data_IF_453058600352
#
_entry.id   IF_453058600352
#
_cell.length_a   1.000
_cell.length_b   1.000
_cell.length_c   1.000
_cell.angle_alpha   90.00
_cell.angle_beta   90.00
_cell.angle_gamma   90.00
#
_symmetry.space_group_name_H-M   'P 1'
#
loop_
_entity.id
_entity.type
_entity.pdbx_description
1 polymer ?
#
# COMPACT_ATOMS: atom_id res chain seq x y z
N UNK A 1 -50.73 -33.83 46.14
CA UNK A 1 -49.82 -34.37 44.79
C UNK A 1 -50.56 -33.59 43.80
N UNK A 2 -49.55 -32.07 44.26
CA UNK A 2 -49.86 -31.05 43.37
C UNK A 2 -48.48 -31.02 42.29
N UNK A 3 -48.42 -29.93 41.48
CA UNK A 3 -47.97 -28.97 40.94
C UNK A 3 -46.94 -29.50 40.02
N UNK A 4 -47.33 -29.94 38.13
CA UNK A 4 -46.43 -30.31 37.29
C UNK A 4 -46.83 -29.31 36.21
N UNK A 5 -47.10 -28.37 36.23
CA UNK A 5 -47.94 -27.35 35.35
C UNK A 5 -47.31 -26.13 34.82
N UNK A 6 -46.20 -25.33 35.07
CA UNK A 6 -45.69 -24.37 35.04
C UNK A 6 -44.61 -23.65 34.66
N UNK A 7 -44.12 -25.09 33.88
CA UNK A 7 -42.63 -24.46 33.42
C UNK A 7 -42.65 -24.46 31.64
N UNK A 8 -43.31 -25.01 31.15
CA UNK A 8 -43.67 -25.09 29.41
C UNK A 8 -43.98 -23.41 29.10
N UNK A 9 -45.03 -22.68 29.67
CA UNK A 9 -45.35 -21.44 29.45
C UNK A 9 -44.15 -19.65 29.63
N UNK A 10 -43.11 -20.62 30.46
CA UNK A 10 -42.17 -19.70 30.44
C UNK A 10 -41.32 -19.46 29.54
N UNK A 11 -40.38 -20.52 28.97
CA UNK A 11 -39.39 -20.59 27.62
C UNK A 11 -40.03 -20.30 26.77
N UNK A 12 -41.53 -20.48 26.23
CA UNK A 12 -42.50 -20.11 24.90
C UNK A 12 -42.58 -18.68 24.76
N UNK A 13 -42.68 -18.01 25.75
CA UNK A 13 -42.73 -16.15 26.08
C UNK A 13 -40.97 -16.22 25.75
N UNK A 14 -40.14 -16.28 26.77
CA UNK A 14 -38.85 -15.83 26.37
C UNK A 14 -38.41 -15.99 24.66
N UNK A 15 -38.85 -16.97 24.19
CA UNK A 15 -38.73 -17.16 22.95
C UNK A 15 -39.48 -15.91 22.16
N UNK A 16 -40.29 -15.89 21.69
CA UNK A 16 -41.38 -14.97 21.61
C UNK A 16 -41.09 -13.46 21.68
N UNK A 17 -40.76 -12.71 23.01
CA UNK A 17 -39.86 -11.85 23.02
C UNK A 17 -38.61 -11.55 22.69
N UNK A 18 -37.71 -12.50 22.03
CA UNK A 18 -36.83 -12.73 21.56
C UNK A 18 -37.09 -12.35 20.38
N UNK A 19 -38.01 -13.08 19.59
CA UNK A 19 -37.87 -12.69 18.36
C UNK A 19 -38.94 -11.51 17.62
N UNK A 20 -39.60 -11.01 18.75
CA UNK A 20 -40.25 -9.54 18.91
C UNK A 20 -39.22 -8.23 19.02
N UNK A 21 -38.20 -8.45 19.61
CA UNK A 21 -36.87 -8.00 20.23
C UNK A 21 -35.74 -7.98 18.46
N UNK A 22 -35.69 -9.04 17.50
CA UNK A 22 -35.17 -9.32 16.94
C UNK A 22 -35.84 -8.45 15.80
N UNK A 23 -37.06 -8.66 15.36
CA UNK A 23 -38.10 -7.81 14.63
C UNK A 23 -37.49 -6.25 14.65
N UNK A 24 -37.98 -5.37 15.74
CA UNK A 24 -37.99 -4.68 15.65
C UNK A 24 -36.51 -3.89 15.69
N UNK A 25 -35.81 -4.70 15.49
CA UNK A 25 -34.42 -4.48 15.16
C UNK A 25 -34.10 -4.60 13.60
N UNK A 26 -34.87 -5.24 12.83
CA UNK A 26 -34.81 -5.33 11.25
C UNK A 26 -35.36 -4.40 11.05
N UNK A 27 -36.73 -3.59 11.79
CA UNK A 27 -37.72 -2.72 11.32
C UNK A 27 -36.69 -0.80 11.60
N UNK A 28 -36.25 -1.57 12.92
CA UNK A 28 -34.88 -0.28 13.38
C UNK A 28 -34.16 0.50 12.11
N UNK A 29 -33.45 -0.93 11.62
CA UNK A 29 -32.32 -1.00 10.71
C UNK A 29 -33.28 -0.35 9.35
N UNK A 30 -34.55 -0.97 8.84
CA UNK A 30 -34.70 -0.54 7.38
C UNK A 30 -35.12 1.02 7.04
N UNK A 31 -35.87 1.42 8.24
CA UNK A 31 -35.80 2.62 9.06
C UNK A 31 -34.93 3.64 9.45
N UNK A 32 -33.67 3.11 8.88
CA UNK A 32 -31.96 3.77 8.91
C UNK A 32 -31.66 4.02 7.47
N UNK A 33 -31.89 2.89 6.79
CA UNK A 33 -31.70 2.59 5.71
C UNK A 33 -32.20 3.39 4.73
N UNK A 34 -33.29 3.93 5.00
CA UNK A 34 -34.51 4.87 4.55
C UNK A 34 -33.92 6.24 4.83
N UNK A 35 -33.38 6.39 5.81
CA UNK A 35 -32.73 8.25 5.88
C UNK A 35 -31.12 7.89 4.93
N UNK A 36 -30.90 6.63 5.47
CA UNK A 36 -29.23 6.41 4.42
C UNK A 36 -29.39 6.28 2.89
N UNK A 37 -30.67 6.90 2.27
CA UNK A 37 -30.71 6.80 0.91
C UNK A 37 -30.58 8.03 0.42
N UNK A 38 -29.36 8.54 0.64
CA UNK A 38 -28.55 9.39 -0.16
C UNK A 38 -27.04 9.38 -0.24
N UNK A 39 -26.34 8.01 0.12
CA UNK A 39 -24.87 7.91 0.09
C UNK A 39 -24.93 6.80 -1.22
N UNK A 40 -26.33 5.99 -1.90
CA UNK A 40 -26.30 5.38 -3.40
C UNK A 40 -26.01 6.78 -4.13
N UNK A 41 -26.66 7.83 -4.05
CA UNK A 41 -26.28 8.50 -5.37
C UNK A 41 -24.67 9.04 -5.37
N UNK A 42 -24.01 9.21 -4.98
CA UNK A 42 -22.73 9.77 -5.07
C UNK A 42 -21.62 8.87 -5.17
N UNK A 43 -21.89 7.37 -5.30
CA UNK A 43 -21.09 6.42 -5.60
C UNK A 43 -21.48 6.41 -7.31
N UNK A 44 -22.62 6.51 -7.74
CA UNK A 44 -23.17 7.08 -9.34
C UNK A 44 -22.99 7.90 -9.43
N UNK A 45 -22.29 8.44 -9.29
CA UNK A 45 -21.93 10.52 -9.82
C UNK A 45 -20.27 10.09 -9.60
N UNK A 46 -19.87 9.36 -8.83
CA UNK A 46 -18.10 9.22 -8.60
C UNK A 46 -18.05 8.07 -10.50
N UNK A 47 -18.95 7.03 -10.32
CA UNK A 47 -18.51 6.09 -11.09
C UNK A 47 -18.36 6.97 -12.78
N UNK A 48 -19.59 7.80 -12.84
CA UNK A 48 -19.87 8.64 -13.97
C UNK A 48 -18.52 9.51 -14.12
N UNK A 49 -17.59 10.67 -13.24
CA UNK A 49 -16.67 11.14 -13.38
C UNK A 49 -15.85 10.24 -13.81
N UNK A 50 -15.54 9.35 -12.97
CA UNK A 50 -14.42 8.14 -13.12
C UNK A 50 -14.37 7.73 -14.86
N UNK A 51 -15.70 7.51 -15.09
CA UNK A 51 -15.91 6.86 -16.63
C UNK A 51 -15.23 8.03 -17.55
N UNK A 52 -16.06 9.48 -17.44
CA UNK A 52 -15.71 10.59 -18.16
C UNK A 52 -14.26 10.87 -17.79
N UNK A 53 -13.70 10.83 -17.06
CA UNK A 53 -12.24 11.02 -16.79
C UNK A 53 -11.53 9.98 -17.86
N UNK A 54 -11.73 9.12 -17.63
CA UNK A 54 -11.11 7.94 -18.11
C UNK A 54 -11.42 7.70 -19.80
N UNK A 55 -12.49 8.13 -20.29
CA UNK A 55 -12.70 8.27 -21.52
C UNK A 55 -11.99 10.00 -22.54
N UNK A 56 -12.01 10.62 -21.43
CA UNK A 56 -10.87 11.61 -21.97
C UNK A 56 -9.57 11.54 -22.27
N UNK A 57 -9.09 10.22 -21.13
CA UNK A 57 -7.87 9.87 -21.40
C UNK A 57 -7.34 9.01 -22.27
N UNK A 58 -8.10 8.39 -23.01
CA UNK A 58 -8.14 7.44 -24.40
C UNK A 58 -8.59 8.27 -25.79
N UNK A 59 -9.39 9.24 -25.52
CA UNK A 59 -9.68 10.12 -26.70
C UNK A 59 -8.54 10.95 -27.26
N UNK A 60 -8.11 10.73 -28.92
CA UNK A 60 -7.20 11.44 -29.33
C UNK A 60 -7.16 13.37 -29.20
N UNK A 61 -8.26 13.61 -28.97
CA UNK A 61 -8.57 15.46 -29.08
C UNK A 61 -8.42 15.70 -27.68
N UNK A 62 -7.46 16.48 -27.03
CA UNK A 62 -7.40 17.17 -25.81
C UNK A 62 -8.07 18.21 -25.76
N UNK A 63 -9.44 18.40 -25.08
CA UNK A 63 -10.31 19.58 -25.37
C UNK A 63 -10.39 19.46 -23.49
N UNK A 64 -9.54 19.77 -22.75
CA UNK A 64 -9.74 19.53 -20.95
C UNK A 64 -10.32 20.50 -20.70
N UNK A 65 -11.82 20.76 -19.88
CA UNK A 65 -12.71 21.88 -19.79
C UNK A 65 -11.41 22.28 -18.27
N UNK A 66 -11.59 23.21 -17.82
CA UNK A 66 -10.66 23.66 -16.41
C UNK A 66 -11.91 23.24 -15.43
N UNK A 67 -13.04 24.03 -15.62
CA UNK A 67 -14.02 23.54 -14.67
C UNK A 67 -13.76 21.68 -14.02
N UNK A 68 -14.02 21.19 -15.07
CA UNK A 68 -13.45 19.34 -14.72
C UNK A 68 -12.82 19.09 -14.07
N UNK A 69 -11.50 19.71 -13.93
CA UNK A 69 -10.66 19.60 -12.85
C UNK A 69 -11.04 19.94 -11.50
N UNK A 70 -11.68 20.75 -11.37
CA UNK A 70 -11.95 21.08 -9.87
C UNK A 70 -13.80 20.64 -9.65
N UNK A 71 -14.36 19.83 -10.44
CA UNK A 71 -15.18 19.32 -10.38
C UNK A 71 -14.61 17.62 -9.57
N UNK A 72 -13.34 17.39 -10.51
CA UNK A 72 -12.93 16.48 -10.00
C UNK A 72 -12.20 16.35 -8.33
N UNK A 73 -11.42 17.68 -7.96
CA UNK A 73 -10.61 18.09 -6.90
C UNK A 73 -11.92 18.34 -6.05
N UNK A 74 -13.18 18.62 -6.44
CA UNK A 74 -14.05 18.59 -5.26
C UNK A 74 -14.68 17.15 -4.83
N UNK A 75 -14.77 16.66 -6.12
CA UNK A 75 -15.47 14.95 -5.44
C UNK A 75 -14.48 14.30 -4.72
N UNK A 76 -13.11 14.69 -4.95
CA UNK A 76 -11.99 14.22 -4.15
C UNK A 76 -12.19 14.44 -2.69
N UNK A 77 -12.23 15.50 -2.22
CA UNK A 77 -12.29 16.33 -1.18
C UNK A 77 -13.47 15.80 -0.21
N UNK A 78 -14.30 15.20 -1.18
CA UNK A 78 -16.15 14.83 -0.28
C UNK A 78 -16.46 13.52 -0.09
N UNK A 79 -15.26 12.69 -1.07
CA UNK A 79 -15.14 11.43 -0.78
C UNK A 79 -14.66 10.74 0.27
N UNK A 80 -14.99 9.55 1.36
CA UNK A 80 -14.06 9.29 2.37
C UNK A 80 -12.97 8.48 1.66
N UNK A 81 -12.10 8.05 2.19
CA UNK A 81 -10.94 7.87 1.97
C UNK A 81 -10.82 6.31 1.25
N UNK A 82 -11.41 5.66 0.41
CA UNK A 82 -11.19 4.31 -0.19
C UNK A 82 -11.83 4.49 -1.39
N UNK A 83 -10.64 3.22 -1.47
CA UNK A 83 -10.81 2.30 -2.97
C UNK A 83 -10.86 3.23 -4.54
N UNK A 84 -11.76 4.15 -4.38
CA UNK A 84 -11.81 4.90 -6.01
C UNK A 84 -11.37 6.19 -5.79
N UNK A 85 -10.60 6.81 -4.56
CA UNK A 85 -10.20 8.31 -5.08
C UNK A 85 -8.44 8.33 -5.24
N UNK A 86 -8.24 7.00 -5.14
CA UNK A 86 -6.80 6.74 -5.92
C UNK A 86 -6.58 6.91 -7.41
N UNK A 87 -7.52 6.16 -8.27
CA UNK A 87 -7.74 6.05 -9.94
C UNK A 87 -8.17 7.56 -10.17
N UNK A 88 -8.57 8.05 -9.29
CA UNK A 88 -9.16 9.67 -9.95
C UNK A 88 -8.11 10.92 -9.49
N UNK A 89 -7.23 10.63 -8.67
CA UNK A 89 -5.87 11.25 -8.34
C UNK A 89 -5.00 10.73 -9.05
N UNK A 90 -4.91 9.76 -9.88
CA UNK A 90 -3.78 9.31 -10.52
C UNK A 90 -4.03 10.23 -12.36
N UNK A 91 -5.29 9.82 -12.20
CA UNK A 91 -5.51 10.69 -13.84
C UNK A 91 -5.96 11.44 -14.14
N UNK A 92 -6.56 12.30 -12.56
CA UNK A 92 -6.17 14.00 -12.40
C UNK A 92 -4.41 14.52 -12.37
N UNK A 93 -3.85 13.73 -11.84
CA UNK A 93 -2.06 13.97 -12.08
C UNK A 93 -1.73 13.75 -13.47
N UNK A 94 -2.28 12.89 -14.38
CA UNK A 94 -1.74 12.89 -15.81
C UNK A 94 -2.77 13.85 -16.39
N UNK A 95 -3.75 14.27 -16.07
CA UNK A 95 -4.73 15.27 -16.83
C UNK A 95 -3.52 16.69 -16.94
N UNK A 96 -3.75 17.09 -15.33
CA UNK A 96 -2.64 18.34 -14.90
C UNK A 96 -1.29 18.31 -15.62
N UNK A 97 -0.61 17.15 -15.64
CA UNK A 97 0.44 17.17 -16.71
C UNK A 97 0.58 17.40 -18.53
N UNK A 98 -0.39 16.75 -18.72
CA UNK A 98 -1.12 16.95 -20.26
C UNK A 98 -1.42 18.57 -20.32
N UNK A 99 -2.38 19.21 -19.31
CA UNK A 99 -2.75 20.56 -19.32
C UNK A 99 -1.25 21.27 -19.48
N UNK A 100 -0.64 21.19 -18.99
CA UNK A 100 0.70 21.59 -18.14
C UNK A 100 1.57 21.80 -19.77
N UNK A 101 1.84 20.76 -20.02
CA UNK A 101 2.79 20.34 -21.52
C UNK A 101 1.70 21.50 -22.76
N UNK A 102 0.69 21.46 -22.94
CA UNK A 102 -0.37 22.14 -23.53
C UNK A 102 -0.08 23.60 -23.57
N UNK A 103 -0.34 24.31 -22.15
CA UNK A 103 -0.20 25.40 -21.60
C UNK A 103 1.41 26.05 -21.72
N UNK A 104 2.29 25.09 -22.03
CA UNK A 104 3.25 25.59 -21.81
C UNK A 104 3.96 25.64 -23.43
N UNK A 105 3.24 25.47 -24.42
CA UNK A 105 3.92 25.25 -25.80
C UNK A 105 3.07 27.16 -25.99
N UNK A 106 2.19 27.70 -25.17
CA UNK A 106 2.23 29.05 -25.52
C UNK A 106 1.10 29.89 -24.33
N UNK A 107 2.05 30.25 -23.58
CA UNK A 107 2.20 31.80 -23.75
C UNK A 107 3.97 32.70 -23.27
N UNK A 108 3.43 33.96 -24.30
CA UNK A 108 5.71 34.62 -24.04
C UNK A 108 5.86 34.73 -22.56
N UNK A 109 7.65 34.48 -22.32
CA UNK A 109 7.72 35.25 -21.01
C UNK A 109 7.44 36.60 -21.06
N UNK A 110 7.19 37.24 -19.64
CA UNK A 110 6.83 38.35 -18.78
C UNK A 110 8.00 37.52 -17.85
N UNK A 111 9.03 38.99 -18.20
CA UNK A 111 10.37 38.48 -17.37
C UNK A 111 9.93 38.69 -15.76
N UNK A 112 10.53 37.86 -15.08
CA UNK A 112 11.17 37.94 -13.87
C UNK A 112 12.63 36.98 -13.88
N UNK A 113 13.60 37.95 -14.39
CA UNK A 113 14.95 37.26 -14.07
C UNK A 113 15.88 37.45 -13.01
N UNK A 114 15.71 36.95 -12.15
CA UNK A 114 16.48 36.55 -11.19
C UNK A 114 18.17 36.18 -11.42
N UNK A 115 18.44 37.19 -11.39
CA UNK A 115 19.89 37.46 -12.00
C UNK A 115 21.14 36.50 -10.82
N UNK A 116 21.68 35.63 -11.68
CA UNK A 116 22.89 34.80 -10.08
C UNK A 116 24.13 35.66 -10.56
N UNK A 117 24.72 36.15 -9.68
CA UNK A 117 25.71 37.24 -9.80
C UNK A 117 27.06 35.94 -9.48
N UNK A 118 27.79 35.66 -10.39
CA UNK A 118 29.08 34.80 -9.93
C UNK A 118 29.99 35.80 -9.90
N UNK A 119 31.34 35.98 -9.41
CA UNK A 119 32.33 36.43 -8.86
C UNK A 119 33.23 35.50 -8.50
N UNK A 120 34.89 35.90 -9.54
CA UNK A 120 35.68 34.94 -9.80
C UNK A 120 36.76 34.95 -8.34
N UNK A 121 37.27 33.49 -7.99
CA UNK A 121 38.37 33.41 -7.60
C UNK A 121 39.68 33.92 -7.39
N UNK A 122 40.23 34.65 -6.21
CA UNK A 122 41.49 34.72 -5.98
C UNK A 122 41.88 34.57 -4.32
N UNK A 123 42.92 33.51 -4.32
CA UNK A 123 43.59 33.33 -3.04
C UNK A 123 44.65 34.74 -2.80
N UNK A 124 45.07 35.07 -1.38
CA UNK A 124 45.61 34.45 -0.09
C UNK A 124 46.37 34.68 0.41
N UNK A 125 47.02 33.33 1.42
CA UNK A 125 47.99 33.68 2.41
C UNK A 125 47.72 33.68 3.96
N UNK A 126 47.30 32.44 5.10
CA UNK A 126 47.97 32.42 6.38
C UNK A 126 48.06 33.75 7.10
N UNK A 127 47.51 33.66 8.18
CA UNK A 127 48.43 33.96 9.56
C UNK A 127 47.82 33.21 10.83
N UNK A 128 48.84 33.30 12.07
CA UNK A 128 49.07 32.80 13.14
C UNK A 128 48.09 33.15 14.52
N UNK A 129 47.14 32.09 15.28
CA UNK A 129 47.57 32.14 16.64
C UNK A 129 46.89 33.04 17.45
N UNK A 130 45.95 32.77 18.34
CA UNK A 130 46.06 33.30 19.82
C UNK A 130 44.88 31.24 20.33
N UNK A 131 45.27 31.15 22.07
CA UNK A 131 44.57 30.00 22.22
C UNK A 131 44.14 30.63 23.81
N UNK A 132 42.95 29.76 23.47
CA UNK A 132 42.01 30.05 24.97
C UNK A 132 41.47 28.15 25.11
N UNK A 133 41.91 27.25 26.39
CA UNK A 133 41.81 26.17 26.51
C UNK A 133 39.87 26.01 27.38
N UNK A 134 39.40 25.63 27.21
CA UNK A 134 38.58 24.68 28.06
C UNK A 134 38.65 22.98 28.21
N UNK A 135 38.67 22.16 28.47
CA UNK A 135 38.38 20.50 28.37
C UNK A 135 37.70 20.24 29.94
N UNK A 136 37.56 18.98 30.15
CA UNK A 136 36.84 18.40 29.41
C UNK A 136 35.79 17.74 30.39
N UNK A 137 34.22 16.87 29.98
CA UNK A 137 33.89 16.42 30.76
C UNK A 137 33.02 15.33 29.65
N UNK A 138 33.06 13.63 29.91
CA UNK A 138 32.23 13.06 29.50
C UNK A 138 32.25 12.81 27.30
N UNK A 139 33.14 12.31 26.88
CA UNK A 139 32.88 11.31 26.02
C UNK A 139 32.65 9.81 25.93
N UNK A 140 31.08 9.48 25.80
CA UNK A 140 30.63 8.50 25.19
C UNK A 140 30.55 8.15 23.72
N UNK A 141 31.99 7.42 23.49
CA UNK A 141 32.46 7.00 22.15
C UNK A 141 31.70 5.73 21.39
N UNK A 142 30.37 6.03 20.86
CA UNK A 142 29.89 5.00 20.34
C UNK A 142 29.82 5.29 18.60
N UNK A 143 31.07 4.62 18.39
CA UNK A 143 31.54 4.34 16.79
C UNK A 143 30.56 4.26 16.17
N UNK A 144 29.22 4.56 15.47
CA UNK A 144 28.70 4.38 14.26
C UNK A 144 29.52 3.75 13.29
N UNK A 145 29.74 2.37 13.41
CA UNK A 145 30.88 1.94 12.20
C UNK A 145 29.54 1.98 11.21
N UNK A 146 29.68 2.30 10.04
CA UNK A 146 28.63 2.51 8.69
C UNK A 146 28.90 1.19 8.06
N UNK A 147 28.48 0.34 8.56
CA UNK A 147 28.44 -1.27 8.01
C UNK A 147 27.49 -0.49 6.31
N UNK A 148 28.55 -0.25 4.95
CA UNK A 148 28.18 -0.72 4.43
C UNK A 148 27.75 -2.18 3.58
N UNK A 149 26.74 -2.56 4.04
CA UNK A 149 25.88 -3.48 3.74
C UNK A 149 25.36 -3.56 2.25
N UNK A 150 26.45 -5.00 1.62
CA UNK A 150 26.59 -4.90 0.04
C UNK A 150 24.56 -5.46 0.03
N UNK A 151 24.42 -4.25 -0.25
CA UNK A 151 22.55 -4.28 -1.42
C UNK A 151 23.32 -4.96 -3.16
N UNK A 152 22.54 -5.79 -3.05
CA UNK A 152 21.99 -6.47 -4.27
C UNK A 152 20.63 -5.93 -5.02
N UNK A 153 20.83 -5.27 -5.96
CA UNK A 153 20.42 -4.47 -7.07
C UNK A 153 19.70 -5.28 -8.84
N UNK A 154 18.29 -5.41 -8.38
CA UNK A 154 17.51 -5.58 -9.28
C UNK A 154 16.64 -4.42 -10.14
N UNK A 155 17.32 -3.99 -11.28
CA UNK A 155 16.80 -2.96 -11.85
C UNK A 155 16.53 -2.84 -13.86
N UNK A 156 15.52 -2.61 -13.97
CA UNK A 156 15.10 -2.21 -15.35
C UNK A 156 15.42 -3.56 -16.23
N UNK A 157 14.50 -4.82 -15.69
CA UNK A 157 14.63 -5.95 -15.93
C UNK A 157 12.89 -6.22 -16.10
N UNK A 158 12.75 -6.78 -17.64
CA UNK A 158 11.11 -6.57 -18.33
C UNK A 158 11.10 -8.17 -19.13
N UNK A 159 10.17 -8.73 -18.74
CA UNK A 159 10.13 -9.64 -19.82
C UNK A 159 10.79 -11.07 -19.42
N UNK A 160 11.38 -11.49 -18.46
CA UNK A 160 12.67 -12.53 -17.87
C UNK A 160 12.29 -13.27 -16.53
N UNK A 161 12.81 -14.78 -16.58
CA UNK A 161 12.90 -15.23 -15.29
C UNK A 161 14.40 -15.03 -15.08
N UNK A 162 14.44 -14.59 -13.63
CA UNK A 162 15.69 -14.50 -12.82
C UNK A 162 15.90 -14.67 -11.77
N UNK A 163 16.97 -15.95 -11.38
CA UNK A 163 17.79 -15.96 -10.03
C UNK A 163 18.69 -14.81 -9.50
N UNK A 164 18.48 -14.46 -8.90
CA UNK A 164 19.56 -13.46 -8.00
C UNK A 164 20.23 -14.15 -7.62
N UNK A 165 21.59 -14.09 -7.49
CA UNK A 165 22.78 -14.35 -6.89
C UNK A 165 23.54 -13.52 -5.63
N UNK A 166 23.34 -14.46 -4.46
CA UNK A 166 23.82 -13.49 -3.24
C UNK A 166 23.93 -14.32 -1.63
N UNK A 167 24.83 -13.80 -1.01
CA UNK A 167 24.62 -14.69 0.17
C UNK A 167 23.79 -14.23 1.41
N UNK A 168 23.83 -15.38 2.01
CA UNK A 168 22.68 -14.95 3.22
C UNK A 168 22.86 -13.87 4.35
N UNK A 169 21.95 -12.97 4.39
CA UNK A 169 22.20 -11.83 5.45
C UNK A 169 22.42 -10.42 4.06
N UNK A 170 22.77 -10.53 2.92
CA UNK A 170 22.59 -9.56 1.63
C UNK A 170 21.36 -8.87 1.86
N UNK A 171 21.12 -7.50 1.65
CA UNK A 171 19.57 -6.70 1.28
C UNK A 171 19.61 -6.59 -0.29
N UNK A 172 18.26 -7.07 0.00
CA UNK A 172 17.92 -6.86 -1.68
C UNK A 172 16.97 -5.63 -2.50
N UNK A 173 17.52 -4.97 -3.27
CA UNK A 173 16.56 -3.97 -3.91
C UNK A 173 16.03 -4.42 -5.18
N UNK A 174 14.85 -4.52 -5.39
CA UNK A 174 13.77 -4.80 -6.93
C UNK A 174 13.29 -3.56 -7.26
N UNK A 175 13.39 -2.72 -8.27
CA UNK A 175 12.91 -1.47 -8.68
C UNK A 175 12.63 -1.54 -10.10
N UNK A 176 11.87 -0.88 -10.69
CA UNK A 176 11.71 -0.78 -12.12
C UNK A 176 11.68 -2.36 -13.26
N UNK A 177 10.82 -3.09 -12.97
CA UNK A 177 10.68 -4.62 -12.64
C UNK A 177 9.60 -5.01 -13.52
N UNK A 178 9.33 -5.21 -14.61
CA UNK A 178 7.98 -5.97 -15.37
C UNK A 178 7.74 -6.99 -16.24
N UNK A 179 6.60 -7.32 -15.82
CA UNK A 179 5.99 -8.80 -16.42
C UNK A 179 7.23 -9.94 -16.61
N UNK A 180 7.83 -10.05 -15.40
CA UNK A 180 9.19 -11.18 -15.07
C UNK A 180 8.93 -12.01 -13.49
N UNK A 181 9.67 -13.07 -13.52
CA UNK A 181 9.55 -14.12 -12.27
C UNK A 181 11.28 -13.84 -11.98
N UNK A 182 11.01 -12.85 -10.61
CA UNK A 182 12.18 -13.37 -9.87
C UNK A 182 12.46 -13.87 -8.63
N UNK A 183 13.21 -14.85 -8.55
CA UNK A 183 13.61 -15.74 -7.42
C UNK A 183 15.08 -15.19 -6.84
N UNK A 184 14.76 -15.23 -5.22
CA UNK A 184 15.90 -14.98 -4.42
C UNK A 184 16.43 -16.23 -3.71
N UNK A 185 16.86 -17.25 -3.72
CA UNK A 185 17.26 -18.52 -3.33
C UNK A 185 17.74 -18.54 -2.05
N UNK A 186 18.46 -17.19 -1.52
CA UNK A 186 19.00 -17.24 -0.06
C UNK A 186 18.20 -16.29 0.74
N UNK A 187 18.54 -16.46 1.79
CA UNK A 187 17.92 -15.62 3.09
C UNK A 187 18.38 -14.13 3.31
N UNK A 188 17.88 -13.20 2.28
CA UNK A 188 18.07 -11.48 2.69
C UNK A 188 17.92 -10.98 4.12
N UNK A 189 18.86 -10.56 4.10
CA UNK A 189 18.60 -9.36 5.11
C UNK A 189 16.90 -8.35 5.62
N UNK A 190 17.12 -7.44 4.23
CA UNK A 190 15.82 -6.89 4.32
C UNK A 190 15.44 -6.95 2.83
N UNK A 191 14.57 -7.20 1.93
CA UNK A 191 13.88 -6.45 0.84
C UNK A 191 13.36 -5.28 0.95
N UNK A 192 13.52 -4.68 -0.38
CA UNK A 192 12.79 -3.26 -0.76
C UNK A 192 12.41 -3.39 -2.28
N UNK A 193 11.21 -3.31 -2.72
CA UNK A 193 10.36 -3.17 -4.15
C UNK A 193 9.94 -2.15 -4.31
N UNK A 194 10.15 -1.50 -5.55
CA UNK A 194 9.52 -0.30 -5.74
C UNK A 194 9.13 -0.54 -7.38
N UNK A 195 7.90 0.32 -7.83
CA UNK A 195 7.82 0.38 -9.24
C UNK A 195 8.03 -0.69 -9.79
N UNK A 196 7.26 -1.73 -9.52
CA UNK A 196 7.51 -3.47 -9.94
C UNK A 196 5.81 -3.76 -10.36
N UNK A 197 5.91 -4.50 -11.58
CA UNK A 197 4.13 -4.60 -12.31
C UNK A 197 4.22 -5.87 -13.07
N UNK A 198 3.06 -6.40 -12.91
CA UNK A 198 2.88 -7.87 -13.38
C UNK A 198 3.68 -9.11 -13.34
N UNK A 199 4.43 -8.85 -11.99
CA UNK A 199 5.26 -9.88 -11.66
C UNK A 199 5.43 -10.39 -10.61
N UNK A 200 6.16 -12.16 -10.86
CA UNK A 200 6.20 -12.80 -9.87
C UNK A 200 7.33 -12.47 -8.84
N UNK A 201 7.20 -12.64 -7.73
CA UNK A 201 8.88 -12.18 -6.77
C UNK A 201 8.45 -13.63 -5.99
N UNK A 202 9.52 -14.35 -5.92
CA UNK A 202 9.44 -15.58 -5.14
C UNK A 202 10.95 -15.43 -4.16
N UNK A 203 10.73 -15.89 -2.65
CA UNK A 203 11.73 -15.51 -1.60
C UNK A 203 11.97 -16.67 -1.02
N UNK A 204 13.58 -16.87 -0.59
CA UNK A 204 13.54 -17.43 0.60
C UNK A 204 13.33 -16.65 1.86
N UNK A 205 13.28 -17.00 2.83
CA UNK A 205 12.90 -16.75 4.19
C UNK A 205 13.68 -15.68 4.78
N UNK A 206 13.21 -14.53 4.73
CA UNK A 206 13.96 -13.18 5.49
C UNK A 206 13.91 -12.89 6.19
N UNK A 207 15.10 -12.51 6.39
CA UNK A 207 15.32 -12.35 8.19
C UNK A 207 14.90 -11.26 8.77
N UNK A 208 14.68 -10.05 8.27
CA UNK A 208 13.88 -8.97 8.93
C UNK A 208 12.25 -8.67 8.39
N UNK A 209 12.76 -7.83 7.42
CA UNK A 209 11.37 -7.07 6.49
C UNK A 209 11.40 -7.33 5.18
N UNK A 210 10.20 -6.79 4.69
CA UNK A 210 9.87 -6.91 3.29
C UNK A 210 8.96 -5.16 3.13
N UNK A 211 9.89 -4.45 2.34
CA UNK A 211 8.82 -2.97 1.97
C UNK A 211 8.62 -2.71 0.44
N UNK A 212 7.29 -2.76 0.35
CA UNK A 212 6.70 -2.63 -1.13
C UNK A 212 5.75 -1.37 -1.55
N UNK A 213 6.51 -0.29 -2.39
CA UNK A 213 5.88 0.86 -2.87
C UNK A 213 5.28 1.21 -4.31
N UNK A 214 4.64 1.96 -4.95
CA UNK A 214 3.79 1.79 -5.55
C UNK A 214 4.05 0.47 -6.61
N UNK A 215 3.51 -0.34 -6.85
CA UNK A 215 3.47 -2.09 -6.95
C UNK A 215 2.30 -1.91 -7.76
N UNK A 216 2.39 -3.15 -8.79
CA UNK A 216 0.61 -3.09 -9.29
C UNK A 216 0.70 -4.57 -10.04
N UNK A 217 -0.69 -4.93 -9.66
CA UNK A 217 -0.07 -6.60 -10.27
C UNK A 217 0.98 -7.61 -9.67
N UNK A 218 1.10 -7.61 -8.22
CA UNK A 218 2.38 -9.05 -7.81
C UNK A 218 1.49 -9.74 -7.73
N UNK A 219 2.41 -10.81 -7.53
CA UNK A 219 2.03 -12.31 -6.70
C UNK A 219 3.79 -12.61 -5.87
N UNK A 220 3.33 -12.37 -4.85
CA UNK A 220 5.12 -12.14 -3.76
C UNK A 220 4.65 -13.23 -2.84
N UNK A 221 5.82 -14.11 -2.89
CA UNK A 221 5.96 -15.36 -2.05
C UNK A 221 7.33 -15.33 -0.72
N UNK A 222 6.70 -14.96 0.47
CA UNK A 222 7.66 -14.30 1.16
C UNK A 222 7.64 -15.01 2.85
N UNK A 223 8.29 -15.24 3.35
CA UNK A 223 8.39 -15.62 5.19
C UNK A 223 8.99 -14.44 5.53
N UNK A 224 8.89 -13.58 6.82
CA UNK A 224 9.72 -12.20 7.20
C UNK A 224 9.17 -12.02 8.80
N UNK A 225 9.67 -11.09 9.30
CA UNK A 225 8.88 -10.93 10.74
C UNK A 225 8.06 -9.25 10.03
N UNK A 226 8.25 -8.77 8.89
CA UNK A 226 7.38 -7.24 9.40
C UNK A 226 7.63 -7.28 7.77
N UNK A 227 6.20 -7.05 7.17
CA UNK A 227 5.85 -6.79 5.80
C UNK A 227 4.77 -5.19 5.77
N UNK A 228 5.63 -4.15 4.53
CA UNK A 228 4.67 -3.21 4.99
C UNK A 228 4.52 -3.34 3.46
N UNK A 229 3.71 -2.61 2.88
CA UNK A 229 3.24 -2.23 1.86
C UNK A 229 2.00 -1.33 1.42
N UNK A 230 2.81 -0.03 0.50
CA UNK A 230 2.34 1.54 0.74
C UNK A 230 1.88 1.47 -0.88
N UNK A 231 1.00 2.77 -0.77
CA UNK A 231 0.71 3.08 -2.57
C UNK A 231 0.72 2.08 -3.38
N UNK A 232 0.06 0.88 -3.36
CA UNK A 232 -0.23 -0.68 -4.37
C UNK A 232 -0.67 -1.59 -4.32
N UNK A 233 -1.08 -1.93 -5.68
CA UNK A 233 -2.55 -2.84 -5.78
C UNK A 233 -2.52 -3.72 -6.42
N UNK A 234 -3.55 -4.89 -6.13
CA UNK A 234 -4.22 -5.92 -6.89
C UNK A 234 -2.71 -7.03 -6.54
N UNK A 235 -2.14 -6.93 -5.59
CA UNK A 235 -1.27 -7.98 -4.48
C UNK A 235 -1.46 -8.86 -4.04
N UNK A 236 -1.11 -10.46 -4.76
CA UNK A 236 -1.19 -11.58 -4.44
C UNK A 236 -0.35 -12.63 -3.76
N UNK A 237 -0.33 -11.68 -2.09
CA UNK A 237 0.42 -12.52 -0.80
C UNK A 237 0.42 -13.84 -0.87
N UNK A 238 1.27 -14.90 -0.85
CA UNK A 238 1.85 -16.20 -0.62
C UNK A 238 2.65 -16.16 0.93
N UNK A 239 2.41 -15.80 1.88
CA UNK A 239 2.90 -14.79 3.47
C UNK A 239 2.72 -15.78 4.07
N UNK A 240 4.10 -16.01 5.27
CA UNK A 240 4.07 -15.93 6.62
C UNK A 240 4.64 -14.55 6.96
N UNK A 241 4.06 -14.28 8.22
CA UNK A 241 4.93 -13.28 9.28
C UNK A 241 4.87 -13.28 10.89
N UNK A 242 5.87 -13.13 11.13
CA UNK A 242 5.91 -13.81 12.15
C UNK A 242 5.61 -12.49 13.30
N UNK A 243 5.45 -11.32 12.67
CA UNK A 243 4.80 -9.82 13.76
C UNK A 243 3.81 -9.31 13.50
N UNK A 244 3.72 -8.84 11.91
CA UNK A 244 2.92 -8.05 10.42
C UNK A 244 2.98 -8.01 9.45
N UNK A 245 1.97 -8.00 8.74
CA UNK A 245 1.60 -7.81 7.68
C UNK A 245 0.90 -6.10 7.78
N UNK A 246 1.31 -4.93 7.23
CA UNK A 246 0.91 -4.06 7.17
C UNK A 246 0.80 -3.13 5.85
N UNK A 247 -0.46 -2.83 5.75
CA UNK A 247 -1.04 -1.99 4.02
C UNK A 247 -1.30 -0.24 4.30
N UNK A 248 -1.19 0.33 3.43
CA UNK A 248 -1.62 1.80 3.92
C UNK A 248 -1.46 1.94 2.18
N UNK A 249 -2.64 2.47 1.74
CA UNK A 249 -3.32 3.41 0.66
C UNK A 249 -3.20 2.21 -0.65
N UNK A 250 -3.49 0.98 0.12
CA UNK A 250 -4.18 -0.25 -1.27
C UNK A 250 -5.01 -1.01 -1.48
N UNK A 251 -5.42 -1.34 -2.30
CA UNK A 251 -6.53 -1.84 -2.62
C UNK A 251 -6.20 -3.66 -3.28
N UNK A 252 -7.17 -4.15 -3.49
CA UNK A 252 -7.05 -5.73 -4.13
C UNK A 252 -6.03 -6.61 -3.25
N UNK A 253 -5.72 -6.20 -2.49
CA UNK A 253 -4.80 -6.92 -1.40
C UNK A 253 -5.47 -8.60 -1.35
N UNK A 254 -4.56 -9.91 -1.74
CA UNK A 254 -5.28 -11.22 -1.41
C UNK A 254 -3.85 -11.56 -0.70
N UNK A 255 -4.16 -12.62 0.58
CA UNK A 255 -3.34 -13.41 1.28
C UNK A 255 -3.73 -14.75 0.99
N UNK A 256 -2.96 -15.78 1.58
CA UNK A 256 -2.37 -16.83 1.26
C UNK A 256 -1.31 -17.44 2.03
N UNK A 257 -1.39 -18.86 2.76
CA UNK A 257 0.18 -19.70 2.81
C UNK A 257 1.06 -19.63 2.63
N UNK A 258 2.04 -19.94 3.13
CA UNK A 258 3.63 -19.83 2.51
C UNK A 258 3.62 -20.13 0.52
N UNK A 259 3.87 -20.70 -0.10
CA UNK A 259 4.60 -22.60 0.89
C UNK A 259 6.24 -22.89 -0.20
N UNK A 260 6.83 -22.60 0.26
CA UNK A 260 8.52 -22.68 -0.88
C UNK A 260 9.03 -24.05 -0.46
N UNK A 261 8.85 -24.52 -1.62
CA UNK A 261 9.85 -26.14 -1.58
C UNK A 261 10.94 -25.97 -0.99
N UNK A 262 11.18 -26.82 0.21
CA UNK A 262 12.40 -26.44 0.83
C UNK A 262 13.09 -25.67 1.64
N UNK A 263 11.98 -24.99 2.32
CA UNK A 263 11.47 -24.25 3.60
C UNK A 263 10.05 -24.80 4.72
N UNK A 264 10.69 -25.49 6.21
CA UNK A 264 9.37 -25.30 6.54
C UNK A 264 8.89 -23.95 7.03
N UNK A 265 7.24 -24.26 7.33
CA UNK A 265 6.28 -23.41 7.76
C UNK A 265 6.06 -23.65 9.34
N UNK A 266 6.10 -22.12 10.03
CA UNK A 266 5.30 -22.66 11.77
C UNK A 266 3.76 -22.74 11.70
N UNK A 267 3.27 -24.25 11.43
CA UNK A 267 2.48 -24.60 11.45
C UNK A 267 1.02 -23.73 12.08
N UNK A 268 1.69 -23.30 13.84
CA UNK A 268 1.15 -22.43 14.64
C UNK A 268 0.30 -20.99 14.02
N UNK A 269 1.37 -20.29 13.31
CA UNK A 269 1.75 -18.98 13.02
C UNK A 269 0.78 -18.27 11.61
N UNK A 270 -0.53 -17.92 12.17
CA UNK A 270 -1.71 -17.47 11.56
C UNK A 270 -1.78 -16.42 11.54
N UNK A 271 -0.46 -15.22 11.90
CA UNK A 271 -0.75 -14.11 11.74
C UNK A 271 -0.42 -13.29 10.61
N UNK A 272 -0.50 -14.21 9.39
CA UNK A 272 -0.69 -13.53 8.07
C UNK A 272 -2.10 -13.57 8.06
N UNK A 273 -3.04 -13.73 8.58
CA UNK A 273 -4.68 -13.90 8.39
C UNK A 273 -5.24 -12.39 9.24
N UNK A 274 -3.95 -11.91 9.77
CA UNK A 274 -4.48 -10.34 10.75
C UNK A 274 -3.68 -9.53 9.76
N UNK A 275 -4.13 -9.13 8.91
CA UNK A 275 -3.90 -7.57 8.00
C UNK A 275 -3.99 -6.32 8.38
N UNK A 276 -3.27 -5.60 8.94
CA UNK A 276 -3.16 -3.75 9.22
C UNK A 276 -3.63 -3.44 8.37
N UNK A 277 -4.73 -2.74 7.96
CA UNK A 277 -4.78 -1.05 6.83
C UNK A 277 -4.76 -0.06 7.53
N UNK A 278 -3.86 0.33 7.54
CA UNK A 278 -3.93 1.94 8.27
C UNK A 278 -4.71 2.94 7.39
N UNK A 279 -5.40 3.24 6.24
CA UNK A 279 -5.98 3.82 5.52
C UNK A 279 -7.57 3.55 6.17
N UNK A 280 -7.38 2.10 6.84
CA UNK A 280 -9.10 2.24 7.11
C UNK A 280 -9.01 1.62 8.17
N UNK A 281 -10.08 2.90 8.70
CA UNK A 281 -10.23 3.77 10.32
C UNK A 281 -11.50 2.83 10.89
N UNK A 282 -12.28 2.41 10.52
CA UNK A 282 -13.28 1.32 10.80
C UNK A 282 -12.52 0.56 11.99
N UNK A 283 -12.82 0.42 13.14
CA UNK A 283 -12.83 -0.97 13.95
C UNK A 283 -13.87 -1.76 14.07
N UNK A 284 -15.16 -1.48 13.83
CA UNK A 284 -15.98 -2.43 13.67
C UNK A 284 -16.04 -3.17 12.37
N UNK A 285 -16.14 -2.46 11.08
CA UNK A 285 -15.98 -2.99 9.45
C UNK A 285 -14.66 -3.79 9.09
N UNK A 286 -14.29 -4.94 8.58
CA UNK A 286 -13.67 -5.68 7.55
C UNK A 286 -13.49 -4.63 6.85
N UNK A 287 -11.67 -4.53 6.71
CA UNK A 287 -11.83 -3.35 5.29
C UNK A 287 -11.64 -4.02 4.27
N UNK A 288 -12.04 -3.34 3.05
CA UNK A 288 -12.60 -3.55 2.04
C UNK A 288 -11.28 -3.74 1.00
N UNK A 289 -9.99 -3.37 1.55
CA UNK A 289 -9.11 -3.41 0.75
C UNK A 289 -8.09 -4.61 0.56
N UNK A 290 -8.72 -5.84 1.16
CA UNK A 290 -8.14 -6.76 1.66
C UNK A 290 -8.93 -8.32 1.65
N UNK A 291 -8.56 -9.44 1.67
CA UNK A 291 -9.10 -10.61 1.88
C UNK A 291 -8.54 -11.60 1.77
N UNK A 292 -8.49 -12.82 2.59
CA UNK A 292 -8.26 -14.70 2.29
C UNK A 292 -8.64 -15.01 0.98
N UNK A 293 -7.55 -15.41 0.20
CA UNK A 293 -7.80 -16.44 -0.86
C UNK A 293 -8.87 -17.40 -0.79
N UNK A 294 -9.27 -17.86 -1.32
CA UNK A 294 -10.63 -19.11 -1.57
C UNK A 294 -9.66 -20.01 -2.03
N UNK A 295 -8.98 -19.61 -3.16
CA UNK A 295 -8.44 -20.78 -4.35
C UNK A 295 -7.24 -20.66 -3.92
N UNK A 296 -6.74 -21.73 -4.88
CA UNK A 296 -4.72 -21.46 -4.47
C UNK A 296 -4.11 -21.56 -2.98
N UNK A 297 -4.71 -21.59 -1.73
CA UNK A 297 -4.48 -21.76 -0.58
C UNK A 297 -3.25 -23.05 -0.12
N UNK A 298 -2.91 -24.27 -1.10
CA UNK A 298 -2.36 -24.70 -1.16
C UNK A 298 -1.32 -24.78 -2.01
N UNK A 299 -0.60 -24.06 -3.24
CA UNK A 299 0.03 -23.76 -3.85
C UNK A 299 1.39 -23.47 -3.35
N UNK A 300 2.33 -24.37 -3.85
CA UNK A 300 3.74 -24.73 -3.59
C UNK A 300 4.59 -24.08 -4.71
N UNK A 301 5.90 -23.61 -4.31
CA UNK A 301 6.36 -22.86 -4.86
C UNK A 301 8.25 -23.08 -5.07
N UNK A 302 9.04 -22.97 -6.10
CA UNK A 302 9.88 -23.55 -6.08
C UNK A 302 11.38 -21.88 -6.07
N UNK A 303 12.60 -22.25 -5.90
CA UNK A 303 13.06 -21.01 -5.78
C UNK A 303 14.28 -21.68 -7.03
#
# INVERSE_FOLDING_TARGET
MESETSVDSLESVSVNEKRQRMLARLEARHAQDAVGMKTSSSHTEFDKLLAKATCIMNSSELNIEPEFLQEIETALTLIPIARQSHRLKEILNVLRSQMQKQFGLTHQQTAFSFSTKKENATEPKVQKAAVAKCNPLDSTQTTTKLLVQKAITVTAEHGKELVVKGDDGEDVTINDVTNSVVRVPFKASAVYIKSVKDTTLIFAPVKTSLLIRNCENLTVVVAAQQVRTHDSHQIRFYIEVRGALIIEDCDGIEVAPYNVVGFQQDAQNNNWRNVRDFSWLSSEEHSPNWKIMKEDSTKYFNL
#
